data_IF_297263633238
#
_entry.id   IF_297263633238
#
_cell.length_a   1.000
_cell.length_b   1.000
_cell.length_c   1.000
_cell.angle_alpha   90.00
_cell.angle_beta   90.00
_cell.angle_gamma   90.00
#
_symmetry.space_group_name_H-M   'P 1'
#
loop_
_entity.id
_entity.type
_entity.pdbx_description
1 polymer ?
#
# COMPACT_ATOMS: atom_id res chain seq x y z
N UNK A 1 -4.42 32.11 4.29
CA UNK A 1 -5.47 31.31 4.44
C UNK A 1 -4.46 29.66 4.46
N UNK A 2 -4.84 29.22 5.64
CA UNK A 2 -4.14 27.72 5.52
C UNK A 2 -5.18 26.89 5.57
N UNK A 3 -5.04 25.46 4.90
CA UNK A 3 -5.90 24.77 4.36
C UNK A 3 -5.43 22.77 4.09
N UNK A 4 -6.33 22.10 4.92
CA UNK A 4 -6.33 20.89 4.72
C UNK A 4 -6.37 20.17 3.16
N UNK A 5 -5.79 19.02 2.86
CA UNK A 5 -5.69 18.85 0.96
C UNK A 5 -7.43 18.57 1.13
N UNK A 6 -8.36 18.11 1.85
CA UNK A 6 -9.34 17.93 2.27
C UNK A 6 -10.38 18.89 1.86
N UNK A 7 -9.84 20.28 2.22
CA UNK A 7 -10.37 21.22 1.71
C UNK A 7 -10.55 22.02 0.62
N UNK A 8 -9.47 21.33 -0.01
CA UNK A 8 -8.76 22.40 -1.49
C UNK A 8 -9.86 21.67 -2.69
N UNK A 9 -11.07 22.26 -2.18
CA UNK A 9 -12.65 21.92 -3.67
C UNK A 9 -12.77 22.53 -4.50
N UNK A 10 -12.23 23.87 -4.30
CA UNK A 10 -12.36 25.22 -5.49
C UNK A 10 -10.70 25.22 -5.94
N UNK A 11 -10.59 25.29 -7.39
CA UNK A 11 -9.00 25.54 -7.91
C UNK A 11 -9.25 27.53 -7.97
N UNK A 12 -10.21 27.71 -8.13
CA UNK A 12 -10.37 29.27 -8.13
C UNK A 12 -9.70 29.78 -7.17
N UNK A 13 -9.49 28.95 -6.16
CA UNK A 13 -9.10 29.04 -4.55
C UNK A 13 -7.47 29.83 -5.13
N UNK A 14 -6.63 29.40 -5.87
CA UNK A 14 -5.31 29.45 -6.36
C UNK A 14 -4.99 30.66 -6.99
N UNK A 15 -6.26 30.71 -7.37
CA UNK A 15 -5.83 31.99 -8.66
C UNK A 15 -4.99 32.89 -8.35
N UNK A 16 -4.23 34.04 -8.75
CA UNK A 16 -3.43 35.03 -8.81
C UNK A 16 -2.47 34.87 -7.23
N UNK A 17 -2.58 33.58 -6.80
CA UNK A 17 -2.25 33.66 -5.65
C UNK A 17 -0.81 32.77 -5.55
N UNK A 18 0.02 33.56 -4.57
CA UNK A 18 1.23 32.63 -3.79
C UNK A 18 0.77 31.22 -3.43
N UNK A 19 1.32 30.06 -3.65
CA UNK A 19 0.35 28.45 -3.13
C UNK A 19 1.83 28.08 -2.60
N UNK A 20 2.10 27.41 -1.05
CA UNK A 20 2.38 26.76 -0.38
C UNK A 20 2.04 25.70 -0.19
N UNK A 21 2.55 24.51 -0.74
CA UNK A 21 2.14 22.93 -0.57
C UNK A 21 3.21 22.15 0.70
N UNK A 22 2.16 22.01 1.20
CA UNK A 22 2.77 21.23 2.24
C UNK A 22 2.82 19.84 2.14
N UNK A 23 3.87 18.76 1.54
CA UNK A 23 4.25 17.30 1.45
C UNK A 23 4.80 16.51 0.27
N UNK A 24 4.64 15.19 0.39
CA UNK A 24 5.54 14.84 -1.24
C UNK A 24 4.76 14.11 -1.32
N UNK A 25 3.64 13.33 -1.44
CA UNK A 25 3.00 12.46 -1.79
C UNK A 25 1.33 12.51 -3.10
N UNK A 26 1.10 11.91 -2.96
CA UNK A 26 -0.13 12.34 -4.32
C UNK A 26 -1.00 13.76 -4.20
N UNK A 27 -1.70 13.59 -3.22
CA UNK A 27 -2.78 15.04 -2.83
C UNK A 27 -1.58 16.36 -2.97
N UNK A 28 -0.61 16.31 -2.60
CA UNK A 28 0.29 17.43 -2.36
C UNK A 28 0.88 17.52 -4.36
N UNK A 29 1.07 16.86 -4.50
CA UNK A 29 1.77 16.84 -6.18
C UNK A 29 0.27 17.40 -7.15
N UNK A 30 -0.79 16.55 -7.00
CA UNK A 30 -2.15 17.03 -7.43
C UNK A 30 -2.41 18.79 -7.11
N UNK A 31 -2.30 18.84 -6.17
CA UNK A 31 -2.95 20.56 -6.10
C UNK A 31 -1.59 21.56 -6.68
N UNK A 32 -0.06 20.72 -5.92
CA UNK A 32 0.96 22.16 -7.00
C UNK A 32 0.49 22.07 -8.67
N UNK A 33 0.11 20.84 -9.12
CA UNK A 33 -0.25 20.73 -10.47
C UNK A 33 -1.67 21.85 -10.71
N UNK A 34 -2.42 21.39 -9.93
CA UNK A 34 -3.85 21.98 -10.21
C UNK A 34 -3.74 23.24 -10.41
N UNK A 35 -2.89 24.03 -8.85
CA UNK A 35 -2.63 25.21 -8.62
C UNK A 35 -1.75 26.15 -9.46
N UNK A 36 -1.04 25.46 -10.35
CA UNK A 36 -0.20 26.12 -11.38
C UNK A 36 -1.41 26.00 -12.72
N UNK A 37 -2.02 25.20 -12.67
CA UNK A 37 -3.09 25.27 -14.13
C UNK A 37 -4.42 26.06 -13.92
N UNK A 38 -4.42 26.89 -12.53
CA UNK A 38 -5.53 27.21 -12.12
C UNK A 38 -5.23 28.83 -12.03
N UNK A 39 -3.33 29.39 -12.65
CA UNK A 39 -3.31 30.62 -12.65
C UNK A 39 -2.72 31.22 -11.18
N UNK A 40 -2.23 30.17 -10.38
CA UNK A 40 -1.28 30.61 -9.32
C UNK A 40 -0.14 31.26 -9.53
N UNK A 41 -0.02 32.53 -9.18
CA UNK A 41 1.12 33.26 -9.25
C UNK A 41 2.87 32.66 -9.38
N UNK A 42 2.74 31.81 -8.02
CA UNK A 42 4.02 30.72 -7.52
C UNK A 42 3.60 29.67 -7.14
N UNK A 43 4.06 28.66 -7.22
CA UNK A 43 3.93 27.49 -6.54
C UNK A 43 4.97 27.08 -5.77
N UNK A 44 4.99 26.78 -4.50
CA UNK A 44 6.43 26.09 -4.05
C UNK A 44 5.87 24.93 -3.04
N UNK A 45 6.31 23.65 -3.65
CA UNK A 45 6.24 22.39 -2.78
C UNK A 45 7.41 22.29 -1.77
N UNK A 46 7.29 22.07 -0.58
CA UNK A 46 8.14 21.72 0.64
C UNK A 46 7.76 20.14 0.64
N UNK A 47 8.35 19.36 0.84
CA UNK A 47 8.57 18.00 0.64
C UNK A 47 10.02 17.42 1.50
N UNK A 48 9.51 16.45 2.53
CA UNK A 48 10.64 16.02 3.81
C UNK A 48 11.76 15.22 2.66
N UNK A 49 11.43 14.33 1.83
CA UNK A 49 12.25 13.61 1.20
C UNK A 49 11.77 12.75 -0.44
N UNK A 50 13.06 13.12 -1.35
CA UNK A 50 12.77 12.36 -2.52
C UNK A 50 11.87 10.71 -2.70
N UNK A 51 10.89 10.38 -3.22
CA UNK A 51 10.29 9.24 -3.36
C UNK A 51 10.16 8.49 -4.59
N UNK A 52 10.01 7.55 -4.96
CA UNK A 52 9.97 7.06 -6.27
C UNK A 52 8.14 6.62 -6.76
N UNK A 53 8.21 7.27 -7.51
CA UNK A 53 6.37 7.28 -8.22
C UNK A 53 6.05 6.16 -9.19
N UNK A 54 4.89 5.76 -9.40
CA UNK A 54 4.62 4.83 -10.45
C UNK A 54 4.21 5.55 -11.06
N UNK A 55 4.69 5.53 -12.30
CA UNK A 55 4.43 6.18 -13.92
C UNK A 55 2.92 5.44 -13.90
N UNK A 56 2.12 6.39 -14.88
CA UNK A 56 0.80 5.55 -15.51
C UNK A 56 1.34 4.54 -16.69
N UNK A 57 2.46 4.98 -17.39
CA UNK A 57 2.77 4.57 -18.62
C UNK A 57 4.00 4.26 -18.45
N UNK A 58 4.86 3.04 -17.93
CA UNK A 58 6.19 2.58 -18.09
C UNK A 58 6.72 2.44 -19.22
N UNK A 59 8.02 3.54 -19.49
CA UNK A 59 8.62 3.79 -21.00
C UNK A 59 7.35 4.31 -21.98
N UNK A 60 6.50 4.49 -21.61
CA UNK A 60 5.48 5.17 -22.13
C UNK A 60 4.52 4.51 -23.09
N UNK A 61 4.72 3.03 -22.82
CA UNK A 61 3.79 2.15 -23.72
C UNK A 61 2.88 1.29 -22.82
N UNK A 62 3.72 0.76 -21.44
CA UNK A 62 3.11 0.02 -20.75
C UNK A 62 2.47 0.16 -19.67
N UNK A 63 0.79 -0.50 -19.78
CA UNK A 63 0.27 0.63 -18.29
C UNK A 63 0.63 -0.47 -17.21
N UNK A 64 1.31 0.31 -15.79
CA UNK A 64 1.40 0.33 -14.40
C UNK A 64 1.13 -0.85 -14.37
N UNK A 65 -0.52 -0.73 -14.11
CA UNK A 65 -1.27 -1.99 -14.24
C UNK A 65 -1.52 -3.36 -14.18
N UNK A 66 -0.13 -3.39 -15.63
CA UNK A 66 0.06 -4.89 -15.76
C UNK A 66 0.98 -5.18 -15.49
N UNK A 67 1.95 -4.53 -14.52
CA UNK A 67 3.17 -5.01 -14.25
C UNK A 67 3.27 -5.19 -12.56
N UNK A 68 2.42 -4.19 -12.07
CA UNK A 68 2.75 -4.26 -10.56
C UNK A 68 1.37 -4.91 -9.68
N UNK A 69 0.78 -5.15 -11.05
CA UNK A 69 -0.87 -6.09 -10.09
C UNK A 69 -0.91 -7.44 -10.55
N UNK A 70 0.62 -8.04 -10.34
CA UNK A 70 0.51 -9.26 -10.97
C UNK A 70 1.72 -9.95 -9.58
N UNK A 71 1.04 -11.48 -9.46
CA UNK A 71 1.92 -12.35 -8.30
C UNK A 71 2.90 -12.70 -9.18
N UNK A 72 3.67 -12.28 -10.37
CA UNK A 72 5.10 -12.48 -10.83
C UNK A 72 5.53 -11.37 -9.92
N UNK A 73 5.51 -10.08 -9.75
CA UNK A 73 5.49 -8.77 -9.01
C UNK A 73 5.63 -9.41 -7.96
N UNK A 74 4.74 -9.91 -6.93
CA UNK A 74 5.10 -9.88 -5.75
C UNK A 74 5.89 -10.62 -5.69
N UNK A 75 6.05 -12.56 -6.24
CA UNK A 75 7.18 -12.71 -6.06
C UNK A 75 8.38 -12.56 -6.41
N UNK A 76 8.81 -11.55 -6.44
CA UNK A 76 10.19 -10.46 -6.38
C UNK A 76 10.52 -10.37 -5.06
N UNK A 77 9.65 -10.21 -4.06
CA UNK A 77 9.70 -10.14 -2.68
C UNK A 77 9.48 -11.31 -1.92
N UNK A 78 10.75 -11.18 -1.00
CA UNK A 78 10.71 -12.53 0.16
C UNK A 78 9.17 -12.25 0.64
N UNK A 79 8.23 -13.01 1.06
CA UNK A 79 6.84 -12.99 2.33
C UNK A 79 7.08 -13.28 3.15
N UNK A 80 6.44 -13.29 4.16
CA UNK A 80 6.31 -13.35 5.81
C UNK A 80 6.30 -15.53 5.39
N UNK A 81 6.37 -15.78 6.32
CA UNK A 81 6.61 -17.34 6.80
C UNK A 81 6.75 -18.51 5.64
N UNK A 82 7.42 -17.74 4.93
CA UNK A 82 8.34 -18.67 3.60
C UNK A 82 9.45 -19.81 4.42
N UNK A 83 8.98 -21.00 3.37
CA UNK A 83 9.84 -21.97 3.82
C UNK A 83 11.66 -22.04 3.28
N UNK A 84 12.35 -23.14 3.80
CA UNK A 84 13.81 -22.88 3.73
C UNK A 84 13.90 -23.12 2.09
N UNK A 85 13.13 -23.89 0.93
CA UNK A 85 13.11 -24.06 -0.22
C UNK A 85 12.95 -22.85 -1.06
N UNK A 86 11.88 -22.32 -0.63
CA UNK A 86 11.63 -20.88 -1.06
C UNK A 86 12.88 -19.37 -1.05
N UNK A 87 13.15 -19.49 0.65
CA UNK A 87 14.36 -18.96 0.54
C UNK A 87 15.46 -18.58 0.13
N UNK A 88 16.24 -20.25 -0.65
CA UNK A 88 17.21 -20.94 -1.77
C UNK A 88 16.79 -20.18 -2.92
N UNK A 89 15.68 -20.75 -3.72
CA UNK A 89 15.46 -20.02 -4.74
C UNK A 89 15.23 -18.79 -5.02
N UNK A 90 14.63 -17.77 -3.84
CA UNK A 90 15.20 -16.06 -3.74
C UNK A 90 15.97 -15.94 -3.98
N UNK A 91 17.23 -16.60 -3.42
CA UNK A 91 18.99 -16.27 -3.27
C UNK A 91 19.45 -16.50 -4.67
N UNK A 92 19.19 -17.58 -5.10
CA UNK A 92 19.44 -17.75 -6.57
C UNK A 92 18.82 -16.82 -7.30
N UNK A 93 17.54 -16.43 -7.45
CA UNK A 93 16.85 -15.68 -8.20
C UNK A 93 17.58 -14.14 -7.87
N UNK A 94 18.26 -14.01 -7.03
CA UNK A 94 18.18 -12.59 -6.39
C UNK A 94 19.09 -11.65 -7.45
N UNK A 95 19.86 -12.04 -7.84
CA UNK A 95 20.88 -11.37 -9.36
C UNK A 95 20.23 -10.80 -10.13
N UNK A 96 18.98 -11.69 -10.53
CA UNK A 96 18.22 -11.05 -11.82
C UNK A 96 17.06 -10.21 -11.50
N UNK A 97 16.63 -10.23 -10.42
CA UNK A 97 15.76 -9.37 -9.58
C UNK A 97 16.68 -8.30 -9.36
N UNK A 98 17.74 -7.92 -8.83
CA UNK A 98 18.28 -6.61 -8.34
C UNK A 98 18.40 -6.48 -9.95
N UNK A 99 19.04 -6.59 -11.30
CA UNK A 99 19.49 -6.06 -12.13
C UNK A 99 17.77 -5.89 -13.38
N UNK A 100 16.76 -6.40 -12.58
CA UNK A 100 15.60 -5.68 -12.75
C UNK A 100 15.14 -4.30 -12.16
N UNK A 101 15.47 -4.23 -10.89
CA UNK A 101 14.99 -3.09 -10.28
C UNK A 101 16.32 -1.98 -10.61
N UNK A 102 17.30 -2.24 -11.12
CA UNK A 102 18.48 -1.67 -11.49
C UNK A 102 18.14 -0.81 -12.75
N UNK A 103 17.63 -1.39 -13.91
CA UNK A 103 16.98 -1.64 -15.08
C UNK A 103 15.47 -0.33 -14.76
N UNK A 104 14.78 -0.60 -13.40
CA UNK A 104 13.83 0.48 -13.83
C UNK A 104 13.90 1.58 -12.98
N UNK A 105 14.94 1.43 -11.50
CA UNK A 105 15.61 2.93 -11.63
C UNK A 105 15.71 3.49 -12.47
N UNK A 106 16.98 3.03 -13.36
CA UNK A 106 17.59 3.97 -14.59
C UNK A 106 16.23 4.66 -15.58
N UNK A 107 15.21 3.60 -15.55
CA UNK A 107 14.35 3.82 -16.51
C UNK A 107 13.41 5.21 -16.31
N UNK A 108 13.19 5.11 -14.94
CA UNK A 108 12.28 5.96 -13.86
C UNK A 108 13.10 7.29 -13.81
N UNK A 109 14.68 6.82 -13.44
CA UNK A 109 15.18 8.35 -13.36
C UNK A 109 15.21 9.31 -14.89
N UNK A 110 15.97 8.83 -15.93
CA UNK A 110 14.92 9.39 -17.40
C UNK A 110 14.33 10.08 -17.60
N UNK A 111 13.23 9.00 -17.61
CA UNK A 111 11.43 8.79 -17.88
C UNK A 111 10.95 10.13 -17.09
N UNK A 112 11.08 10.56 -15.69
CA UNK A 112 11.03 11.99 -14.87
C UNK A 112 12.22 12.85 -14.69
N UNK A 113 13.03 13.11 -15.59
CA UNK A 113 14.19 13.72 -15.46
C UNK A 113 14.33 13.95 -13.95
N UNK A 114 14.77 12.75 -12.83
CA UNK A 114 15.02 13.00 -11.80
C UNK A 114 16.13 13.74 -11.53
N UNK A 115 16.94 13.77 -12.05
CA UNK A 115 18.86 14.74 -11.65
C UNK A 115 18.20 16.17 -12.18
N UNK A 116 17.59 16.54 -13.28
CA UNK A 116 17.13 18.09 -13.08
C UNK A 116 16.31 18.34 -12.16
N UNK A 117 15.05 17.89 -11.37
CA UNK A 117 14.51 17.82 -10.72
C UNK A 117 14.80 18.09 -8.86
N UNK A 118 16.37 17.29 -9.03
CA UNK A 118 17.08 17.33 -7.62
C UNK A 118 16.38 16.55 -6.60
N UNK A 119 15.96 15.52 -7.31
CA UNK A 119 14.61 14.76 -6.70
C UNK A 119 14.45 12.88 -7.07
N UNK A 120 16.40 12.64 -7.30
CA UNK A 120 16.48 11.12 -6.98
C UNK A 120 16.12 10.65 -5.42
N UNK A 121 15.42 9.85 -5.61
CA UNK A 121 15.36 8.97 -4.10
C UNK A 121 16.73 8.60 -3.63
N UNK A 122 16.70 8.39 -2.24
CA UNK A 122 18.11 7.98 -1.91
C UNK A 122 18.10 6.81 -1.01
N UNK A 123 16.82 5.74 -1.41
CA UNK A 123 16.57 4.71 -1.17
C UNK A 123 16.40 3.65 -2.68
N UNK A 124 16.35 2.70 -2.43
CA UNK A 124 16.32 1.66 -3.74
C UNK A 124 14.86 1.49 -3.79
N UNK A 125 14.60 1.23 -4.95
CA UNK A 125 13.02 0.56 -5.59
C UNK A 125 12.29 -0.18 -4.50
N UNK A 126 13.02 -1.63 -4.33
CA UNK A 126 12.79 -2.60 -3.74
C UNK A 126 12.51 -2.36 -2.41
N UNK A 127 12.89 -1.54 -1.37
CA UNK A 127 13.52 -1.24 -0.09
C UNK A 127 12.00 -0.33 0.15
N UNK A 128 12.00 0.29 -0.54
CA UNK A 128 10.95 1.64 -0.71
C UNK A 128 9.27 1.25 -1.10
N UNK A 129 8.81 0.34 -1.88
CA UNK A 129 7.99 -0.70 -2.47
C UNK A 129 6.99 -0.70 -1.37
N UNK A 130 5.88 0.08 -1.13
CA UNK A 130 4.16 -0.05 0.25
C UNK A 130 3.38 0.74 -0.36
N UNK A 131 2.27 0.54 0.12
CA UNK A 131 1.37 1.18 0.12
C UNK A 131 0.92 3.27 -0.27
N UNK A 132 2.33 3.60 0.39
CA UNK A 132 2.84 5.25 0.20
C UNK A 132 3.17 5.63 -1.03
N UNK A 133 3.82 4.59 -1.94
CA UNK A 133 3.84 4.83 -3.58
C UNK A 133 2.91 5.41 -4.05
N UNK A 134 3.45 6.67 -4.84
CA UNK A 134 2.52 7.75 -5.12
C UNK A 134 2.26 7.33 -6.34
N UNK A 135 1.02 7.34 -7.32
CA UNK A 135 1.01 7.75 -8.58
C UNK A 135 1.63 8.77 -9.11
N UNK A 136 2.59 9.02 -10.35
CA UNK A 136 3.12 10.01 -10.78
C UNK A 136 1.72 11.09 -11.07
N UNK A 137 2.02 12.46 -10.36
CA UNK A 137 0.90 13.24 -11.15
C UNK A 137 1.20 13.74 -12.24
N UNK A 138 0.80 13.56 -13.32
CA UNK A 138 0.66 13.91 -14.92
C UNK A 138 1.03 15.70 -14.74
N UNK A 139 1.90 15.95 -15.70
CA UNK A 139 3.00 17.49 -15.34
C UNK A 139 3.61 17.80 -14.39
N UNK A 140 3.84 17.07 -13.28
CA UNK A 140 4.22 17.29 -12.36
C UNK A 140 6.21 17.57 -12.68
N UNK A 141 6.49 16.59 -12.77
CA UNK A 141 8.10 16.52 -12.92
C UNK A 141 8.30 17.56 -13.98
N UNK A 142 7.62 17.65 -15.50
CA UNK A 142 7.98 18.56 -16.27
C UNK A 142 7.75 20.31 -15.67
N UNK A 143 6.97 20.42 -14.79
CA UNK A 143 6.37 21.59 -14.06
C UNK A 143 7.83 22.22 -12.97
N UNK A 144 8.36 20.90 -12.46
CA UNK A 144 9.60 21.38 -11.42
C UNK A 144 10.68 21.18 -12.54
N UNK A 145 11.01 20.90 -13.37
CA UNK A 145 12.09 20.60 -14.38
C UNK A 145 12.04 21.70 -14.89
N UNK A 146 11.04 22.83 -15.03
CA UNK A 146 10.68 23.80 -15.96
C UNK A 146 10.96 24.88 -15.08
N UNK A 147 10.90 25.05 -13.94
CA UNK A 147 11.48 25.63 -12.61
C UNK A 147 9.71 26.54 -12.54
N UNK A 148 8.78 26.13 -12.64
CA UNK A 148 7.32 26.50 -12.15
C UNK A 148 6.78 26.12 -11.52
N UNK A 149 7.22 24.91 -10.91
CA UNK A 149 6.68 24.20 -9.15
C UNK A 149 7.97 24.52 -8.73
N UNK A 150 8.74 24.95 -8.06
CA UNK A 150 9.61 25.20 -7.07
C UNK A 150 9.34 24.47 -5.60
N UNK A 151 10.48 23.19 -5.96
CA UNK A 151 10.53 22.18 -4.83
C UNK A 151 11.80 22.70 -4.02
N UNK A 152 11.50 22.15 -2.47
CA UNK A 152 11.99 22.71 -1.34
C UNK A 152 12.08 21.37 -0.76
N UNK A 153 13.58 21.14 -0.45
CA UNK A 153 13.52 19.90 0.52
C UNK A 153 13.63 20.60 2.01
N UNK A 154 12.46 20.18 2.64
CA UNK A 154 12.46 21.01 4.44
C UNK A 154 11.69 19.66 5.14
N UNK A 155 11.16 20.56 6.10
CA UNK A 155 9.78 19.62 7.22
C UNK A 155 9.46 20.40 7.94
N UNK A 156 8.47 20.13 8.33
CA UNK A 156 7.29 21.16 9.27
C UNK A 156 7.32 20.33 10.83
N UNK A 157 6.66 21.27 11.84
CA UNK A 157 6.90 20.23 13.47
C UNK A 157 5.99 19.48 13.51
N UNK A 158 4.88 19.48 13.44
CA UNK A 158 4.28 17.98 13.17
C UNK A 158 3.17 17.74 12.65
N UNK A 159 2.95 16.33 12.27
CA UNK A 159 1.45 15.99 11.87
C UNK A 159 0.86 14.58 12.92
N UNK A 160 -0.79 14.81 12.82
CA UNK A 160 -1.54 14.12 13.60
C UNK A 160 -1.44 12.93 12.41
N UNK A 161 -1.57 11.96 13.74
CA UNK A 161 -1.15 10.60 12.87
C UNK A 161 -3.09 10.28 12.96
N UNK A 162 -3.12 9.19 12.31
CA UNK A 162 -4.31 8.82 11.87
C UNK A 162 -4.35 7.47 13.04
N UNK A 163 -5.10 7.85 13.96
CA UNK A 163 -5.93 6.54 15.24
C UNK A 163 -7.32 6.26 15.06
N UNK A 164 -7.39 5.24 16.03
CA UNK A 164 -8.93 5.43 16.55
C UNK A 164 -9.65 5.51 17.87
N UNK A 165 -9.30 7.05 17.83
CA UNK A 165 -9.65 7.35 19.32
C UNK A 165 -11.41 7.03 19.76
N UNK A 166 -12.27 5.95 18.45
CA UNK A 166 -13.60 5.96 19.72
C UNK A 166 -13.32 4.79 20.41
N UNK A 167 -11.90 3.89 20.25
CA UNK A 167 -11.90 2.55 20.85
C UNK A 167 -11.44 3.39 22.67
N UNK A 168 -11.59 2.36 23.69
CA UNK A 168 -11.36 3.04 25.08
C UNK A 168 -9.61 2.70 24.96
N UNK A 169 -9.08 3.45 25.63
CA UNK A 169 -7.82 3.50 25.70
C UNK A 169 -6.98 2.24 26.42
N UNK A 170 -7.78 1.38 27.11
CA UNK A 170 -7.14 -0.26 27.13
C UNK A 170 -7.14 -1.22 25.92
N UNK A 171 -8.09 -0.91 25.02
CA UNK A 171 -8.15 -1.46 23.71
C UNK A 171 -7.41 -1.01 22.78
N UNK A 172 -6.87 0.70 23.04
CA UNK A 172 -5.72 0.87 21.89
C UNK A 172 -4.33 0.64 22.40
N UNK A 173 -4.28 0.39 23.91
CA UNK A 173 -2.73 -0.03 24.47
C UNK A 173 -2.87 -1.72 24.01
N UNK A 174 -4.02 -2.65 23.89
CA UNK A 174 -3.77 -3.86 23.68
C UNK A 174 -3.54 -4.03 21.99
N UNK A 175 -3.99 -3.09 21.04
CA UNK A 175 -4.13 -3.47 19.47
C UNK A 175 -2.99 -2.66 18.90
N UNK A 176 -2.39 -1.74 19.27
CA UNK A 176 -1.27 -0.67 18.71
C UNK A 176 -0.13 -0.52 20.12
N UNK A 177 0.96 -1.30 19.51
CA UNK A 177 2.02 -1.13 20.21
C UNK A 177 2.74 0.40 20.34
N UNK A 178 4.13 0.55 21.01
CA UNK A 178 4.49 1.68 21.19
C UNK A 178 5.15 2.41 20.09
N UNK A 179 5.45 1.70 19.23
CA UNK A 179 5.99 2.55 18.17
C UNK A 179 4.88 2.74 16.93
N UNK A 180 3.70 2.46 17.31
CA UNK A 180 2.56 2.73 16.35
C UNK A 180 2.34 1.24 15.50
N UNK A 181 2.84 0.22 15.61
CA UNK A 181 2.49 -0.89 14.77
C UNK A 181 0.88 -1.44 15.54
N UNK A 182 0.22 -1.16 14.82
CA UNK A 182 -0.87 -2.25 15.30
C UNK A 182 -1.05 -3.73 15.26
N UNK A 183 -1.53 -4.20 16.18
CA UNK A 183 -1.73 -5.85 16.49
C UNK A 183 -2.55 -6.48 15.97
N UNK A 184 -2.73 -6.72 14.19
CA UNK A 184 -3.72 -7.18 13.85
C UNK A 184 -3.25 -8.34 13.42
N UNK A 185 -4.16 -9.83 13.22
CA UNK A 185 -4.12 -11.32 13.12
C UNK A 185 -5.22 -10.65 11.54
N UNK A 186 -4.48 -10.95 10.32
CA UNK A 186 -4.90 -10.91 9.09
C UNK A 186 -5.11 -9.57 8.60
N UNK A 187 -4.74 -8.80 9.48
CA UNK A 187 -4.78 -7.06 9.36
C UNK A 187 -6.28 -6.75 9.58
N UNK A 188 -6.96 -7.48 10.60
CA UNK A 188 -8.59 -7.23 10.46
C UNK A 188 -8.82 -7.58 11.71
N UNK A 189 -8.20 -8.80 12.58
CA UNK A 189 -9.03 -8.40 13.96
C UNK A 189 -7.93 -9.23 14.92
N UNK A 190 -8.14 -8.41 16.46
CA UNK A 190 -7.07 -8.91 17.05
C UNK A 190 -8.22 -9.36 18.23
N UNK A 191 -7.23 -10.73 18.65
CA UNK A 191 -7.83 -11.66 19.91
C UNK A 191 -7.94 -11.10 21.15
N UNK A 192 -7.84 -9.89 21.38
CA UNK A 192 -7.85 -8.97 22.76
C UNK A 192 -8.76 -8.32 22.57
N UNK A 193 -9.30 -8.01 21.44
CA UNK A 193 -10.74 -7.27 21.47
C UNK A 193 -12.15 -7.90 20.41
N UNK A 194 -12.66 -8.69 21.39
CA UNK A 194 -13.87 -9.52 21.43
C UNK A 194 -15.03 -9.00 20.31
N UNK A 195 -15.19 -9.40 19.33
CA UNK A 195 -16.56 -8.84 18.90
C UNK A 195 -16.27 -7.56 18.17
N UNK A 196 -15.44 -7.37 17.49
CA UNK A 196 -14.44 -6.57 16.76
C UNK A 196 -13.94 -6.49 15.63
N UNK A 197 -13.99 -5.96 14.70
CA UNK A 197 -12.63 -6.45 13.67
C UNK A 197 -12.37 -4.75 12.42
N UNK A 198 -11.63 -4.61 11.99
CA UNK A 198 -11.57 -3.53 10.64
C UNK A 198 -11.56 -4.26 9.63
N UNK A 199 -12.80 -3.68 8.81
CA UNK A 199 -12.70 -3.76 7.23
C UNK A 199 -12.16 -2.19 6.52
N UNK A 200 -11.26 -2.25 6.04
CA UNK A 200 -10.83 -1.20 5.06
C UNK A 200 -10.07 -0.15 5.36
N UNK A 201 -9.45 -0.44 6.90
CA UNK A 201 -8.56 0.08 7.86
C UNK A 201 -7.46 -0.62 7.15
N UNK A 202 -6.81 -1.25 6.80
CA UNK A 202 -5.47 -1.52 5.96
C UNK A 202 -5.57 -0.64 4.18
N UNK A 203 -4.28 -0.70 4.27
CA UNK A 203 -3.91 -0.03 2.85
C UNK A 203 -2.98 -1.38 1.83
N UNK A 204 -3.99 -1.35 0.43
CA UNK A 204 -3.25 -2.06 -0.78
C UNK A 204 -3.49 -1.34 -2.00
N UNK A 205 -2.56 -2.23 -3.01
CA UNK A 205 -3.04 -1.70 -4.13
C UNK A 205 -4.41 -1.82 -4.79
N UNK A 206 -4.82 -2.68 -3.92
CA UNK A 206 -6.42 -3.29 -4.52
C UNK A 206 -7.22 -2.97 -3.33
N UNK A 207 -7.57 -1.70 -2.76
CA UNK A 207 -8.03 -1.66 -1.56
C UNK A 207 -9.87 -2.00 -1.83
N UNK A 208 -10.73 -1.44 -2.40
CA UNK A 208 -11.47 -2.62 -2.66
C UNK A 208 -11.99 -3.56 -2.54
N UNK A 209 -11.22 -4.57 -3.44
CA UNK A 209 -11.19 -5.77 -3.06
C UNK A 209 -10.72 -6.59 -1.58
N UNK A 210 -9.68 -5.64 -1.25
CA UNK A 210 -9.10 -6.34 0.14
C UNK A 210 -9.88 -5.89 0.98
N UNK A 211 -11.11 -4.91 0.97
CA UNK A 211 -12.24 -4.83 1.78
C UNK A 211 -13.28 -5.80 1.82
N UNK A 212 -13.47 -6.39 0.67
CA UNK A 212 -14.20 -7.02 0.44
C UNK A 212 -14.28 -8.63 0.78
N UNK A 213 -12.99 -8.73 0.57
CA UNK A 213 -12.18 -10.24 1.08
C UNK A 213 -12.64 -9.77 2.75
N UNK A 214 -11.94 -8.85 3.29
CA UNK A 214 -12.06 -8.95 4.67
C UNK A 214 -13.46 -9.03 5.43
N UNK A 215 -14.31 -8.56 4.54
CA UNK A 215 -15.72 -8.78 5.35
C UNK A 215 -16.25 -9.75 5.11
N UNK A 216 -16.02 -10.60 3.92
CA UNK A 216 -16.22 -12.02 4.20
C UNK A 216 -15.69 -13.05 5.16
N UNK A 217 -14.33 -12.62 5.36
CA UNK A 217 -13.37 -12.65 6.73
C UNK A 217 -14.00 -13.02 7.78
N UNK A 218 -14.51 -11.32 8.27
CA UNK A 218 -14.65 -10.93 9.56
C UNK A 218 -16.10 -11.46 10.08
N UNK A 219 -16.77 -11.16 8.81
CA UNK A 219 -18.48 -11.93 9.61
C UNK A 219 -18.25 -13.60 9.76
N UNK A 220 -17.52 -14.24 9.30
CA UNK A 220 -17.47 -15.74 9.22
C UNK A 220 -16.37 -15.75 10.62
N UNK A 221 -15.61 -14.71 10.76
CA UNK A 221 -14.54 -14.76 12.09
C UNK A 221 -15.46 -14.85 13.14
N UNK A 222 -16.44 -13.99 12.90
CA UNK A 222 -17.27 -13.50 14.37
C UNK A 222 -18.18 -14.49 14.70
N UNK A 223 -18.70 -15.22 13.80
CA UNK A 223 -19.65 -16.43 13.85
C UNK A 223 -19.04 -17.84 13.84
N UNK A 224 -17.74 -17.78 14.20
CA UNK A 224 -17.01 -19.34 14.44
C UNK A 224 -17.31 -20.09 12.98
N UNK A 225 -17.13 -19.60 11.86
CA UNK A 225 -17.89 -20.43 10.71
C UNK A 225 -17.01 -20.32 9.54
N UNK A 226 -15.55 -19.95 10.00
CA UNK A 226 -14.89 -20.25 9.43
C UNK A 226 -14.21 -21.64 8.93
N UNK A 227 -13.27 -21.78 7.93
CA UNK A 227 -13.20 -23.38 7.61
C UNK A 227 -11.94 -23.84 8.33
N UNK A 228 -10.91 -22.78 8.54
CA UNK A 228 -9.94 -22.88 9.60
C UNK A 228 -9.94 -21.64 10.51
N UNK A 229 -11.25 -21.72 11.52
CA UNK A 229 -11.45 -20.68 12.55
C UNK A 229 -10.18 -21.00 13.52
N UNK A 230 -9.12 -19.58 13.46
CA UNK A 230 -7.89 -19.24 14.59
C UNK A 230 -8.43 -19.48 15.79
N UNK A 231 -6.98 -19.86 16.47
CA UNK A 231 -7.49 -19.74 18.34
C UNK A 231 -6.62 -18.57 18.53
N UNK A 232 -6.74 -18.17 19.75
CA UNK A 232 -6.35 -16.86 20.30
C UNK A 232 -4.58 -17.07 19.89
N UNK A 233 -4.13 -18.47 20.30
CA UNK A 233 -2.75 -18.46 20.25
C UNK A 233 -2.03 -18.49 18.58
N UNK A 234 -2.86 -18.96 18.04
CA UNK A 234 -2.35 -18.76 16.29
C UNK A 234 -2.67 -17.74 15.95
N UNK A 235 -3.47 -16.69 16.31
CA UNK A 235 -3.33 -15.46 15.82
C UNK A 235 -2.25 -14.21 16.99
N UNK A 236 -1.99 -14.41 17.81
CA UNK A 236 -1.04 -13.95 18.58
C UNK A 236 0.62 -14.37 17.95
N UNK A 237 0.48 -15.54 17.66
CA UNK A 237 2.05 -16.19 17.01
C UNK A 237 2.23 -15.64 15.63
N UNK A 238 0.77 -15.27 15.05
CA UNK A 238 0.56 -14.88 13.78
C UNK A 238 1.56 -13.39 13.73
N UNK A 239 0.71 -12.72 14.77
CA UNK A 239 0.81 -10.85 15.14
C UNK A 239 2.35 -10.91 15.16
N UNK A 240 3.03 -11.48 16.15
CA UNK A 240 4.00 -11.34 16.41
C UNK A 240 5.27 -11.80 15.13
N UNK A 241 5.04 -12.27 14.35
CA UNK A 241 5.82 -12.99 13.02
C UNK A 241 5.47 -11.67 12.03
N UNK A 242 4.27 -11.08 12.16
CA UNK A 242 4.11 -9.93 10.89
C UNK A 242 4.61 -8.36 11.58
N UNK A 243 4.67 -8.54 13.53
CA UNK A 243 5.52 -7.77 13.60
C UNK A 243 7.27 -7.45 13.61
N UNK A 244 7.41 -8.86 13.58
CA UNK A 244 8.77 -9.03 13.33
C UNK A 244 9.30 -8.94 11.80
N UNK A 245 8.69 -9.23 10.90
CA UNK A 245 8.67 -8.96 9.33
C UNK A 245 8.63 -7.35 9.01
N UNK A 246 7.60 -6.69 9.85
CA UNK A 246 7.61 -5.43 9.77
C UNK A 246 9.14 -4.74 10.50
N UNK A 247 9.51 -5.13 11.02
CA UNK A 247 10.26 -4.47 12.43
C UNK A 247 12.08 -5.14 11.31
N UNK A 248 12.19 -5.88 10.97
CA UNK A 248 13.45 -6.48 10.69
C UNK A 248 13.92 -6.75 9.03
N UNK A 249 12.28 -7.78 8.36
CA UNK A 249 13.28 -8.47 7.14
C UNK A 249 12.25 -7.45 6.28
N UNK A 250 11.03 -6.30 6.42
CA UNK A 250 10.43 -5.77 5.63
C UNK A 250 10.18 -4.57 6.46
N UNK A 251 11.00 -3.31 6.80
CA UNK A 251 10.47 -1.59 7.36
C UNK A 251 9.36 -1.36 6.46
N UNK A 252 9.45 -1.56 4.93
CA UNK A 252 8.81 -0.53 4.38
C UNK A 252 7.41 -0.31 4.58
N UNK A 253 6.97 -2.16 5.18
CA UNK A 253 5.81 -3.04 4.97
C UNK A 253 5.21 -2.33 6.65
N UNK A 254 6.09 -1.52 7.42
CA UNK A 254 5.48 -0.50 8.49
C UNK A 254 4.62 0.21 8.54
N UNK A 255 4.87 0.97 7.44
CA UNK A 255 3.89 2.48 7.19
C UNK A 255 2.19 2.18 7.09
N UNK A 256 1.64 2.99 7.67
CA UNK A 256 0.52 3.34 7.93
C UNK A 256 0.14 2.51 9.30
N UNK A 257 1.22 2.18 10.17
CA UNK A 257 1.25 1.51 11.22
C UNK A 257 0.99 0.08 10.97
N UNK A 258 1.89 -0.15 10.33
CA UNK A 258 1.66 -1.56 9.80
C UNK A 258 0.84 -2.31 9.31
N UNK A 259 -0.38 -1.45 8.65
CA UNK A 259 -1.21 -2.02 8.10
C UNK A 259 -1.22 -1.92 6.42
N UNK A 260 -0.11 -1.92 6.18
CA UNK A 260 0.07 -2.27 4.64
C UNK A 260 0.36 -3.25 4.08
N UNK A 261 -0.80 -3.78 3.11
CA UNK A 261 -0.21 -5.32 2.19
C UNK A 261 0.39 -4.87 1.55
N UNK A 262 0.66 -4.10 0.47
CA UNK A 262 1.85 -4.32 0.00
C UNK A 262 2.95 -4.33 -0.16
N UNK A 263 3.54 -5.48 -1.01
CA UNK A 263 2.89 -5.79 -2.45
C UNK A 263 2.47 -7.01 -2.12
N UNK A 264 2.00 -7.53 -1.26
CA UNK A 264 1.75 -8.88 -0.84
C UNK A 264 0.20 -9.39 -1.35
N UNK A 265 -0.53 -8.25 -1.66
CA UNK A 265 -1.96 -8.69 -1.88
C UNK A 265 -2.55 -10.10 -2.03
N UNK A 266 -1.81 -10.63 -3.52
CA UNK A 266 -2.21 -11.96 -3.73
C UNK A 266 -2.07 -12.67 -2.99
N UNK A 267 -0.66 -13.04 -1.73
CA UNK A 267 -0.83 -13.84 -0.97
C UNK A 267 -1.87 -13.64 0.92
N UNK A 268 -1.88 -12.60 0.73
CA UNK A 268 -3.16 -12.07 1.62
C UNK A 268 -4.94 -12.34 1.57
N UNK A 269 -4.80 -12.51 0.02
CA UNK A 269 -6.21 -12.98 -0.08
C UNK A 269 -6.17 -14.65 -0.30
N UNK A 270 -4.89 -15.12 -0.46
CA UNK A 270 -5.04 -16.29 -0.75
C UNK A 270 -4.80 -16.89 0.64
N UNK A 271 -4.15 -16.42 1.63
CA UNK A 271 -4.73 -16.72 3.22
C UNK A 271 -6.00 -16.56 3.72
N UNK A 272 -6.76 -15.34 3.49
CA UNK A 272 -7.98 -15.20 3.69
C UNK A 272 -9.21 -16.41 2.93
N UNK A 273 -8.87 -16.77 2.04
CA UNK A 273 -9.69 -17.82 1.03
C UNK A 273 -9.27 -19.05 1.65
N UNK A 274 -8.14 -19.43 1.72
CA UNK A 274 -8.20 -20.73 2.41
C UNK A 274 -8.58 -20.85 3.91
N UNK A 275 -8.43 -19.46 4.84
CA UNK A 275 -8.95 -19.30 6.20
C UNK A 275 -10.68 -19.70 5.98
N UNK A 276 -11.04 -18.76 5.17
CA UNK A 276 -12.69 -18.94 4.79
C UNK A 276 -13.20 -20.31 3.92
N UNK A 277 -12.23 -21.54 3.06
CA UNK A 277 -12.52 -22.54 2.80
C UNK A 277 -12.63 -22.33 1.45
N UNK A 278 -12.47 -21.33 0.46
CA UNK A 278 -12.98 -21.49 -0.80
C UNK A 278 -12.33 -22.68 -1.59
N UNK A 279 -12.81 -23.30 -2.41
CA UNK A 279 -12.69 -24.70 -3.05
C UNK A 279 -12.10 -24.20 -4.48
N UNK A 280 -12.48 -23.51 -5.30
CA UNK A 280 -11.78 -23.07 -6.32
C UNK A 280 -10.71 -21.75 -6.16
N UNK A 281 -9.81 -22.26 -7.23
CA UNK A 281 -8.77 -21.18 -7.42
C UNK A 281 -8.78 -21.21 -9.20
N UNK A 282 -7.83 -20.34 -9.93
CA UNK A 282 -7.51 -20.14 -11.19
C UNK A 282 -6.50 -21.45 -11.49
N UNK A 283 -7.09 -22.02 -12.85
CA UNK A 283 -6.22 -23.13 -13.10
C UNK A 283 -5.21 -22.98 -14.07
N UNK A 284 -5.19 -21.80 -14.61
CA UNK A 284 -3.68 -21.44 -15.30
C UNK A 284 -3.02 -20.93 -15.21
N UNK A 285 -1.90 -21.38 -14.68
CA UNK A 285 -0.47 -20.79 -13.78
C UNK A 285 0.10 -20.04 -14.46
N UNK A 286 -0.28 -19.57 -15.94
CA UNK A 286 0.41 -18.41 -16.68
C UNK A 286 -0.33 -17.09 -16.56
N UNK A 287 -1.76 -17.31 -16.52
CA UNK A 287 -2.36 -16.23 -16.63
C UNK A 287 -2.99 -15.82 -15.25
N UNK A 288 -2.22 -16.43 -14.20
CA UNK A 288 -2.47 -16.31 -12.70
C UNK A 288 -1.40 -15.64 -11.98
N UNK A 289 0.33 -16.23 -12.93
CA UNK A 289 1.17 -15.28 -12.57
C UNK A 289 1.37 -13.87 -12.99
N UNK A 290 0.68 -13.35 -13.91
CA UNK A 290 0.73 -12.66 -15.02
C UNK A 290 -0.40 -11.27 -15.33
N UNK A 291 -1.76 -11.45 -14.75
CA UNK A 291 -2.73 -10.74 -14.79
C UNK A 291 -3.03 -10.24 -13.65
N UNK A 292 -3.52 -9.14 -13.98
CA UNK A 292 -3.87 -8.45 -12.59
C UNK A 292 -5.23 -9.33 -11.78
N UNK A 293 -5.97 -8.90 -10.52
CA UNK A 293 -6.70 -9.68 -10.14
C UNK A 293 -8.17 -9.11 -10.83
N UNK A 294 -9.12 -9.94 -10.15
CA UNK A 294 -10.09 -9.89 -11.24
C UNK A 294 -11.45 -10.18 -10.72
N UNK A 295 -12.54 -9.33 -10.76
CA UNK A 295 -13.13 -9.32 -9.36
C UNK A 295 -14.29 -10.74 -9.54
N UNK A 296 -14.77 -11.11 -11.04
CA UNK A 296 -15.05 -12.31 -11.39
C UNK A 296 -14.72 -13.44 -10.72
N UNK A 297 -13.46 -13.88 -11.18
CA UNK A 297 -12.75 -14.64 -10.27
C UNK A 297 -12.61 -14.61 -8.72
N UNK A 298 -12.47 -13.64 -8.02
CA UNK A 298 -12.60 -13.66 -6.55
C UNK A 298 -13.61 -13.53 -6.52
N UNK A 299 -15.22 -13.41 -6.88
CA UNK A 299 -16.72 -13.80 -6.73
C UNK A 299 -16.51 -15.25 -6.82
N UNK A 300 -15.89 -16.11 -8.10
CA UNK A 300 -16.64 -17.53 -7.90
C UNK A 300 -15.45 -18.50 -7.11
N UNK A 301 -14.45 -17.74 -6.55
CA UNK A 301 -13.88 -18.37 -4.96
C UNK A 301 -14.62 -18.43 -4.01
N UNK A 302 -15.12 -17.00 -3.64
CA UNK A 302 -16.03 -16.85 -2.63
C UNK A 302 -17.17 -17.46 -2.89
N UNK A 303 -17.80 -17.49 -3.47
CA UNK A 303 -18.80 -18.57 -3.76
C UNK A 303 -18.84 -20.49 -3.86
N UNK A 304 -17.51 -20.40 -4.01
CA UNK A 304 -17.10 -21.87 -3.55
C UNK A 304 -16.67 -22.57 -2.24
N UNK A 305 -16.65 -21.59 -1.62
CA UNK A 305 -16.63 -21.77 0.16
C UNK A 305 -17.53 -21.87 0.94
N UNK A 306 -18.17 -22.24 2.17
CA UNK A 306 -19.21 -23.37 2.82
C UNK A 306 -20.47 -21.67 2.82
N UNK A 307 -21.28 -22.26 2.80
CA UNK A 307 -22.57 -20.98 2.55
C UNK A 307 -22.23 -20.62 4.32
N UNK A 308 -22.27 -18.98 4.33
CA UNK A 308 -22.18 -18.15 5.76
C UNK A 308 -23.95 -18.52 5.88
N UNK A 309 -24.20 -18.48 6.91
CA UNK A 309 -25.24 -18.27 7.61
C UNK A 309 -25.49 -17.69 9.37
N UNK A 310 -26.05 -16.66 8.66
CA UNK A 310 -25.48 -15.87 10.26
C UNK A 310 -26.32 -16.23 11.73
N UNK A 311 -25.85 -16.25 12.33
CA UNK A 311 -25.54 -16.81 13.75
C UNK A 311 -27.29 -16.26 14.12
N UNK A 312 -28.28 -16.88 15.26
CA UNK A 312 -28.95 -16.56 15.46
C UNK A 312 -29.02 -15.62 16.64
#
# INVERSE_FOLDING_TARGET
RILHSSQYNDAAIAKGRKVVVLGGSKSATDIAVNAINSGASDVTLVYRRPVWRCPYFIGGLINFKRIFYTRAQEQMFRSWGIGSLSRLAHAAANPLVWANWRGLESLLKLQFKLDKCDMVPDEQIEDGINCSIPIATPGFFPMVADGRIKAIRGTFDHYERIGVPFLPQTFRDSVVDADGQYRLYRLIANPDLPDMGFVGFNSSFCTVLCADMAANWLVRYADGQLTHQPTAAEMQKNIEMMLRFKRVERPAAGVYGGLCVAPYHFKHFDELLADIGAKKRRRNLLVERFSPPDADAYALFLASAPSYHAGA
#
